data_IF_968674391344
#
_entry.id   IF_968674391344
#
_cell.length_a   1.000
_cell.length_b   1.000
_cell.length_c   1.000
_cell.angle_alpha   90.00
_cell.angle_beta   90.00
_cell.angle_gamma   90.00
#
_symmetry.space_group_name_H-M   'P 1'
#
loop_
_entity.id
_entity.type
_entity.pdbx_description
1 polymer ?
#
# COMPACT_ATOMS: atom_id res chain seq x y z
N UNK A 1 -42.45 20.08 48.95
CA UNK A 1 -41.92 19.93 47.47
C UNK A 1 -41.46 18.79 46.79
N UNK A 2 -41.83 18.44 46.03
CA UNK A 2 -41.82 16.99 44.62
C UNK A 2 -40.27 17.11 44.36
N UNK A 3 -39.16 17.07 44.60
CA UNK A 3 -37.98 16.75 43.96
C UNK A 3 -38.30 16.22 42.72
N UNK A 4 -38.04 16.87 41.36
CA UNK A 4 -37.89 16.89 39.78
C UNK A 4 -36.60 16.55 39.82
N UNK A 5 -36.58 15.28 39.30
CA UNK A 5 -35.46 14.32 38.79
C UNK A 5 -35.37 14.52 37.22
N UNK A 6 -34.44 15.24 36.80
CA UNK A 6 -34.05 15.28 35.44
C UNK A 6 -33.89 13.57 35.46
N UNK A 7 -34.15 12.96 34.10
CA UNK A 7 -34.08 11.49 33.44
C UNK A 7 -32.11 11.72 33.21
N UNK A 8 -31.54 10.22 33.77
CA UNK A 8 -29.95 10.08 33.95
C UNK A 8 -28.79 10.48 32.68
N UNK A 9 -29.89 10.41 31.79
CA UNK A 9 -29.55 10.86 29.95
C UNK A 9 -30.79 11.55 29.43
N UNK A 10 -29.87 12.53 28.00
CA UNK A 10 -31.22 12.67 27.43
C UNK A 10 -30.87 11.88 25.89
N UNK A 11 -32.26 10.83 25.36
CA UNK A 11 -32.07 10.22 24.22
C UNK A 11 -32.05 11.06 23.29
N UNK A 12 -30.89 11.65 22.18
CA UNK A 12 -31.33 12.11 21.35
C UNK A 12 -31.59 11.18 19.89
N UNK A 13 -32.48 11.67 19.70
CA UNK A 13 -33.14 10.60 18.24
C UNK A 13 -33.43 11.98 17.22
N UNK A 14 -32.72 12.15 16.22
CA UNK A 14 -32.51 12.74 14.84
C UNK A 14 -33.31 11.83 13.76
N UNK A 15 -33.83 12.75 13.15
CA UNK A 15 -35.02 12.36 12.36
C UNK A 15 -35.04 12.72 10.72
N UNK A 16 -33.99 14.23 10.70
CA UNK A 16 -33.94 15.07 9.79
C UNK A 16 -32.08 15.57 9.76
N UNK A 17 -31.91 16.57 8.87
CA UNK A 17 -30.41 16.49 8.97
C UNK A 17 -29.94 17.30 9.73
N UNK A 18 -28.48 17.09 10.89
CA UNK A 18 -28.10 17.68 11.86
C UNK A 18 -26.68 18.89 10.67
N UNK A 19 -27.20 19.95 11.39
CA UNK A 19 -25.98 21.32 11.04
C UNK A 19 -25.41 21.49 12.25
N UNK A 20 -24.02 21.18 12.40
CA UNK A 20 -23.82 22.05 13.45
C UNK A 20 -22.77 23.17 12.99
N UNK A 21 -22.80 24.65 13.03
CA UNK A 21 -22.51 25.93 12.17
C UNK A 21 -22.74 25.92 10.92
N UNK A 22 -24.30 25.29 10.51
CA UNK A 22 -24.69 25.06 8.79
C UNK A 22 -26.05 24.96 8.84
N UNK A 23 -26.39 26.29 8.22
CA UNK A 23 -27.48 26.85 8.57
C UNK A 23 -28.60 26.02 7.33
N UNK A 24 -27.76 25.51 6.39
CA UNK A 24 -28.69 24.40 5.26
C UNK A 24 -27.90 23.00 5.12
N UNK A 25 -27.60 22.08 6.33
CA UNK A 25 -27.09 20.92 5.65
C UNK A 25 -27.83 20.15 5.03
N UNK A 26 -26.44 19.48 4.27
CA UNK A 26 -26.71 18.55 2.80
C UNK A 26 -26.19 17.47 3.43
N UNK A 27 -26.16 16.84 4.06
CA UNK A 27 -25.54 15.00 4.59
C UNK A 27 -26.75 15.55 6.28
N UNK A 28 -26.73 14.13 6.41
CA UNK A 28 -27.48 13.61 7.36
C UNK A 28 -26.93 14.28 9.02
N UNK A 29 -25.59 14.65 9.06
CA UNK A 29 -24.65 14.95 10.32
C UNK A 29 -24.07 15.96 9.22
N UNK A 30 -23.47 17.16 9.41
CA UNK A 30 -22.65 18.08 8.64
C UNK A 30 -22.24 18.99 9.62
N UNK A 31 -20.78 19.34 9.79
CA UNK A 31 -20.28 20.00 10.51
C UNK A 31 -19.37 20.84 10.04
N UNK A 32 -18.84 22.29 10.32
CA UNK A 32 -18.74 23.18 9.94
C UNK A 32 -17.55 23.33 11.29
N UNK A 33 -16.39 22.51 11.35
CA UNK A 33 -15.49 22.41 12.41
C UNK A 33 -14.72 21.49 12.73
N UNK A 34 -14.17 20.97 13.54
CA UNK A 34 -13.60 19.70 13.73
C UNK A 34 -14.07 18.67 15.15
N UNK A 35 -14.87 17.56 14.74
CA UNK A 35 -15.15 16.10 15.40
C UNK A 35 -14.03 15.56 16.16
N UNK A 36 -14.61 16.14 17.61
CA UNK A 36 -13.86 15.26 18.70
C UNK A 36 -14.61 13.97 19.06
N UNK A 37 -14.19 12.92 18.95
CA UNK A 37 -14.99 11.18 19.23
C UNK A 37 -14.09 10.72 19.84
N UNK A 38 -14.67 10.27 20.85
CA UNK A 38 -13.74 8.45 21.34
C UNK A 38 -13.74 7.25 20.23
N UNK A 39 -14.56 7.21 19.26
CA UNK A 39 -14.55 6.43 17.99
C UNK A 39 -15.33 6.79 16.84
N UNK A 40 -14.99 6.79 15.29
CA UNK A 40 -15.92 6.73 14.36
C UNK A 40 -15.86 5.44 13.86
N UNK A 41 -17.47 4.85 13.71
CA UNK A 41 -17.64 3.54 13.27
C UNK A 41 -17.97 3.44 11.84
N UNK A 42 -17.22 2.95 10.86
CA UNK A 42 -17.91 3.41 9.51
C UNK A 42 -16.41 2.56 8.46
N UNK A 43 -17.17 2.64 7.80
CA UNK A 43 -15.99 2.37 6.15
C UNK A 43 -14.45 2.87 6.23
N UNK A 44 -14.31 4.27 7.16
CA UNK A 44 -13.73 5.44 6.66
C UNK A 44 -12.94 5.61 5.16
N UNK A 45 -13.69 5.15 3.96
CA UNK A 45 -13.23 5.18 3.10
C UNK A 45 -12.92 6.79 2.28
N UNK A 46 -13.89 7.42 3.18
CA UNK A 46 -13.74 9.32 2.65
C UNK A 46 -12.90 9.80 3.68
N UNK A 47 -12.00 9.70 4.39
CA UNK A 47 -11.29 9.80 5.09
C UNK A 47 -10.39 10.31 4.48
N UNK A 48 -9.71 11.50 4.33
CA UNK A 48 -9.04 11.59 3.36
C UNK A 48 -7.23 12.24 4.13
N UNK A 49 -5.98 12.26 3.82
CA UNK A 49 -4.67 12.27 4.71
C UNK A 49 -4.52 11.68 5.64
N UNK A 50 -5.00 10.63 5.36
CA UNK A 50 -4.74 9.47 6.49
C UNK A 50 -2.75 8.57 5.39
N UNK A 51 -2.02 8.51 7.00
CA UNK A 51 -0.81 7.82 6.29
C UNK A 51 -1.03 6.50 6.57
N UNK A 52 -1.74 5.65 5.14
CA UNK A 52 -1.75 4.20 5.07
C UNK A 52 -1.17 4.06 4.09
N UNK A 53 -0.74 2.99 3.72
CA UNK A 53 -0.74 2.09 2.38
C UNK A 53 -1.76 1.77 1.93
N UNK A 54 -1.90 2.43 0.83
CA UNK A 54 -2.68 2.42 -0.56
C UNK A 54 -2.30 2.05 -1.95
N UNK A 55 -2.91 0.87 -2.73
CA UNK A 55 -2.66 0.81 -4.01
C UNK A 55 -2.49 1.81 -5.08
N UNK A 56 -1.50 2.29 -5.14
CA UNK A 56 -1.51 3.49 -6.12
C UNK A 56 -1.44 3.21 -7.63
N UNK A 57 -0.56 2.46 -8.49
CA UNK A 57 -0.70 1.53 -9.46
C UNK A 57 -0.76 0.00 -9.54
N UNK A 58 -1.52 -0.78 -10.53
CA UNK A 58 -1.35 -2.35 -11.39
C UNK A 58 -1.31 -2.29 -12.12
N UNK A 59 -0.68 -3.54 -12.68
CA UNK A 59 -0.46 -3.60 -14.57
C UNK A 59 -0.07 -5.04 -14.54
N UNK A 60 -0.38 -5.88 -15.63
CA UNK A 60 -0.38 -7.29 -16.25
C UNK A 60 1.35 -7.24 -16.40
N UNK A 61 1.82 -8.82 -16.54
CA UNK A 61 2.87 -8.76 -16.69
C UNK A 61 3.49 -8.02 -18.21
N UNK A 62 2.89 -7.99 -18.71
CA UNK A 62 3.28 -6.70 -20.07
C UNK A 62 3.25 -5.17 -20.05
N UNK A 63 2.98 -4.98 -18.60
CA UNK A 63 3.24 -3.74 -18.16
C UNK A 63 1.41 -2.70 -19.05
N UNK A 64 0.44 -3.79 -18.90
CA UNK A 64 -1.08 -2.84 -19.06
C UNK A 64 -1.52 -2.61 -17.98
N UNK A 65 -2.15 -1.06 -17.73
CA UNK A 65 -3.11 -1.03 -16.52
C UNK A 65 -3.89 -1.97 -16.57
N UNK A 66 -4.02 -2.54 -14.67
CA UNK A 66 -4.96 -3.29 -14.33
C UNK A 66 -6.46 -2.72 -13.06
N UNK A 67 -4.74 -1.66 -12.34
CA UNK A 67 -5.80 -0.58 -11.46
C UNK A 67 -5.23 0.50 -11.31
N UNK A 68 -5.69 1.28 -10.70
CA UNK A 68 -5.03 2.97 -10.12
C UNK A 68 -4.76 3.80 -11.36
N UNK A 69 -3.82 4.45 -11.22
CA UNK A 69 -2.67 5.64 -12.36
C UNK A 69 -1.73 5.83 -12.00
N UNK A 70 -0.41 5.22 -12.93
CA UNK A 70 0.73 5.80 -13.30
C UNK A 70 1.23 6.93 -12.67
N UNK A 71 0.38 8.35 -12.50
CA UNK A 71 0.73 9.38 -12.29
C UNK A 71 0.93 9.62 -10.91
N UNK A 72 -0.29 9.07 -10.41
CA UNK A 72 -0.31 8.71 -8.97
C UNK A 72 0.63 8.08 -8.34
N UNK A 73 1.39 7.06 -8.96
CA UNK A 73 2.76 6.69 -8.10
C UNK A 73 3.47 7.49 -8.36
N UNK A 74 3.64 8.14 -9.52
CA UNK A 74 5.26 9.12 -9.71
C UNK A 74 4.75 10.07 -8.75
N UNK A 75 3.96 10.90 -8.61
CA UNK A 75 3.28 11.96 -8.05
C UNK A 75 3.75 11.46 -6.27
N UNK A 76 3.22 10.29 -5.90
CA UNK A 76 3.67 10.33 -4.84
C UNK A 76 5.17 9.73 -4.49
N UNK A 77 5.93 9.11 -5.25
CA UNK A 77 7.02 8.97 -5.13
C UNK A 77 8.49 10.45 -5.29
N UNK A 78 7.72 10.79 -6.00
CA UNK A 78 8.14 12.64 -6.31
C UNK A 78 7.84 13.35 -4.93
N UNK A 79 6.56 12.93 -4.15
CA UNK A 79 6.30 14.02 -2.89
C UNK A 79 7.23 13.17 -2.19
N UNK A 80 7.66 12.37 -2.16
CA UNK A 80 8.82 11.09 -0.99
C UNK A 80 7.89 9.99 0.07
N UNK A 81 7.10 9.72 -1.13
CA UNK A 81 6.31 8.27 -0.48
C UNK A 81 7.03 7.46 -0.58
N UNK A 82 7.20 6.00 0.89
CA UNK A 82 7.87 5.22 0.27
C UNK A 82 6.80 4.51 -0.67
N UNK A 83 7.94 2.63 -1.42
CA UNK A 83 7.03 1.89 -2.03
C UNK A 83 7.25 0.93 -2.00
N UNK A 84 5.92 -0.04 -1.78
CA UNK A 84 6.08 -1.20 -1.81
C UNK A 84 5.69 -1.77 -3.10
N UNK A 85 6.07 -2.95 -3.69
CA UNK A 85 6.20 -3.77 -4.80
C UNK A 85 5.52 -5.03 -4.74
N UNK A 86 4.24 -5.07 -4.96
CA UNK A 86 3.96 -6.99 -4.55
C UNK A 86 4.32 -7.28 -6.25
N UNK A 87 5.14 -8.43 -6.57
CA UNK A 87 5.23 -9.09 -7.68
C UNK A 87 4.92 -10.65 -7.56
N UNK A 88 3.79 -10.60 -8.90
CA UNK A 88 2.58 -11.37 -8.69
C UNK A 88 3.27 -12.51 -10.14
N UNK A 89 4.16 -13.79 -9.53
CA UNK A 89 4.71 -14.47 -10.25
C UNK A 89 3.50 -16.00 -10.41
N UNK A 90 2.18 -15.87 -10.44
CA UNK A 90 1.37 -16.99 -10.10
C UNK A 90 0.96 -17.28 -8.57
N UNK A 91 1.86 -18.80 -8.70
CA UNK A 91 1.56 -19.34 -7.19
C UNK A 91 2.67 -18.68 -6.38
N UNK A 92 3.71 -18.33 -6.73
CA UNK A 92 4.64 -17.66 -5.66
C UNK A 92 4.38 -15.89 -5.78
N UNK A 93 3.43 -14.96 -4.48
CA UNK A 93 3.56 -13.43 -4.36
C UNK A 93 4.91 -13.14 -3.60
N UNK A 94 5.42 -12.15 -4.02
CA UNK A 94 6.33 -11.80 -3.19
C UNK A 94 6.53 -10.12 -3.20
N UNK A 95 5.91 -9.45 -2.04
CA UNK A 95 5.99 -8.18 -1.77
C UNK A 95 7.04 -7.92 -0.99
N UNK A 96 7.77 -6.30 -1.61
CA UNK A 96 9.09 -5.82 -1.14
C UNK A 96 8.85 -4.00 -0.96
N UNK A 97 10.05 -3.84 -0.40
CA UNK A 97 10.02 -2.56 -0.06
C UNK A 97 10.96 -1.92 -1.44
N UNK A 98 10.49 -0.86 -1.97
CA UNK A 98 11.83 -0.17 -2.72
C UNK A 98 12.79 0.36 -1.80
N UNK A 99 14.49 -0.32 -2.37
CA UNK A 99 14.75 0.57 -1.92
C UNK A 99 15.83 1.80 -2.16
N UNK A 100 15.60 1.34 -3.68
CA UNK A 100 15.80 2.41 -4.77
C UNK A 100 15.12 2.69 -5.70
N UNK A 101 14.39 3.93 -5.97
CA UNK A 101 13.20 4.46 -7.24
C UNK A 101 14.10 5.12 -8.00
N UNK A 102 13.77 5.18 -8.87
CA UNK A 102 14.17 6.10 -10.10
C UNK A 102 12.70 6.00 -11.21
N UNK A 103 13.05 7.13 -11.75
CA UNK A 103 11.72 7.68 -13.06
C UNK A 103 12.25 8.26 -14.00
N UNK A 104 11.98 7.37 -15.28
CA UNK A 104 12.46 7.71 -16.83
C UNK A 104 11.64 7.67 -17.31
N UNK A 105 11.44 8.81 -17.99
CA UNK A 105 10.20 8.86 -19.33
C UNK A 105 8.70 8.23 -18.82
N UNK A 106 8.47 8.58 -17.51
CA UNK A 106 6.81 8.00 -17.21
C UNK A 106 7.08 6.48 -16.31
N UNK A 107 8.03 6.28 -16.29
CA UNK A 107 8.52 4.75 -15.86
C UNK A 107 8.88 4.77 -14.10
N UNK A 108 8.34 3.79 -13.82
CA UNK A 108 8.98 3.71 -12.22
C UNK A 108 9.88 2.90 -11.92
N UNK A 109 11.28 2.32 -11.76
CA UNK A 109 12.03 1.55 -11.50
C UNK A 109 12.19 1.13 -10.25
N UNK A 110 12.07 0.13 -9.39
CA UNK A 110 12.40 0.07 -8.04
C UNK A 110 13.64 -1.30 -7.92
N UNK A 111 14.65 -0.76 -6.97
CA UNK A 111 15.75 -1.81 -6.98
C UNK A 111 14.96 -2.45 -5.37
N UNK A 112 15.39 -3.58 -5.02
CA UNK A 112 15.79 -4.70 -3.84
C UNK A 112 16.98 -5.83 -3.65
N UNK A 113 17.83 -5.41 -2.53
CA UNK A 113 19.26 -5.56 -2.50
C UNK A 113 18.94 -6.86 -1.67
N UNK A 114 18.14 -7.10 -0.96
CA UNK A 114 18.08 -7.50 0.93
C UNK A 114 17.57 -8.52 0.71
N UNK A 115 17.03 -9.43 -0.29
CA UNK A 115 16.22 -10.76 -0.24
C UNK A 115 17.34 -11.27 -0.75
N UNK A 116 17.28 -12.51 0.95
CA UNK A 116 18.09 -13.69 1.01
C UNK A 116 17.52 -14.92 0.67
N UNK A 117 17.64 -15.84 -0.66
CA UNK A 117 16.48 -16.82 -1.14
C UNK A 117 16.45 -17.85 0.48
N UNK A 118 15.38 -18.56 0.01
CA UNK A 118 14.17 -18.90 1.07
C UNK A 118 13.47 -20.38 0.26
N UNK A 119 12.95 -21.20 1.09
CA UNK A 119 12.70 -22.45 0.57
C UNK A 119 11.71 -22.57 1.15
N UNK A 120 10.75 -23.71 0.68
CA UNK A 120 9.57 -23.87 1.53
C UNK A 120 9.93 -25.58 2.24
N UNK A 121 9.85 -26.29 3.65
CA UNK A 121 9.85 -27.53 3.46
C UNK A 121 8.36 -27.97 4.20
N UNK A 122 7.29 -28.38 3.65
CA UNK A 122 6.11 -28.35 4.09
C UNK A 122 5.30 -26.74 4.25
N UNK A 123 4.60 -26.28 5.36
CA UNK A 123 4.40 -25.21 5.62
C UNK A 123 5.04 -24.57 6.01
N UNK A 124 6.50 -24.64 6.37
CA UNK A 124 7.48 -23.86 7.13
C UNK A 124 8.69 -23.44 6.08
N UNK A 125 8.60 -22.13 6.29
CA UNK A 125 9.76 -21.28 5.25
C UNK A 125 10.63 -21.01 6.22
N UNK A 126 12.04 -21.35 5.44
CA UNK A 126 12.94 -21.56 6.04
C UNK A 126 14.68 -21.18 4.65
N UNK A 127 15.27 -20.87 5.36
CA UNK A 127 16.69 -19.79 4.53
C UNK A 127 17.05 -21.25 3.84
N UNK A 128 17.41 -21.31 2.54
CA UNK A 128 18.29 -22.47 1.79
C UNK A 128 19.96 -22.20 2.16
N UNK A 129 20.37 -24.10 2.79
CA UNK A 129 21.45 -24.37 3.11
C UNK A 129 22.75 -23.37 2.62
N UNK A 130 21.91 -23.77 1.09
CA UNK A 130 23.30 -23.23 -0.13
C UNK A 130 22.59 -21.59 -0.10
N UNK A 131 22.63 -20.64 0.49
CA UNK A 131 21.75 -19.85 0.86
C UNK A 131 22.47 -18.51 -0.52
N UNK A 132 21.79 -17.73 -0.78
CA UNK A 132 22.44 -16.79 -2.28
C UNK A 132 21.39 -14.97 -2.01
N UNK A 133 22.09 -14.07 -1.94
CA UNK A 133 21.38 -12.77 -2.32
C UNK A 133 20.23 -13.08 -3.52
N UNK A 134 18.95 -12.69 -3.62
CA UNK A 134 18.50 -12.48 -4.60
C UNK A 134 18.23 -10.58 -4.92
N UNK A 135 19.03 -10.13 -5.64
CA UNK A 135 18.46 -8.41 -5.89
C UNK A 135 17.43 -8.25 -7.39
N UNK A 136 17.03 -7.63 -6.73
CA UNK A 136 16.10 -7.61 -8.18
C UNK A 136 15.52 -5.71 -8.81
N UNK A 137 15.45 -5.83 -9.74
CA UNK A 137 15.17 -4.24 -10.88
C UNK A 137 13.92 -4.69 -11.09
N UNK A 138 12.96 -3.85 -10.66
CA UNK A 138 11.61 -3.78 -11.19
C UNK A 138 11.07 -2.74 -11.85
N UNK A 139 10.44 -2.90 -12.81
CA UNK A 139 9.55 -1.49 -13.70
C UNK A 139 8.06 -1.55 -13.86
N UNK A 140 7.68 -0.60 -14.09
CA UNK A 140 6.01 -0.41 -13.91
C UNK A 140 5.70 -1.31 -15.60
N UNK A 141 6.75 -1.35 -16.51
CA UNK A 141 6.32 -1.90 -17.88
C UNK A 141 6.26 -3.67 -17.35
N UNK A 142 6.19 -3.94 -16.84
CA UNK A 142 6.34 -5.88 -15.72
C UNK A 142 7.69 -6.28 -15.91
N UNK A 143 8.45 -5.60 -16.51
CA UNK A 143 9.98 -6.12 -16.28
C UNK A 143 10.87 -6.19 -15.12
N UNK A 144 11.42 -7.69 -14.72
CA UNK A 144 11.82 -7.73 -13.52
C UNK A 144 13.02 -8.29 -14.07
N UNK A 145 14.41 -7.60 -13.51
CA UNK A 145 15.92 -8.36 -13.67
C UNK A 145 16.16 -8.78 -13.02
N UNK A 146 16.88 -9.76 -12.37
CA UNK A 146 17.44 -10.80 -11.24
C UNK A 146 18.34 -11.10 -11.50
N UNK A 147 19.42 -10.72 -10.19
CA UNK A 147 20.97 -11.32 -9.87
C UNK A 147 20.76 -11.87 -8.70
N UNK A 148 21.60 -13.23 -8.77
CA UNK A 148 22.19 -13.85 -7.58
C UNK A 148 23.38 -14.01 -7.56
N UNK A 149 23.63 -13.84 -5.92
CA UNK A 149 25.55 -13.79 -5.49
C UNK A 149 25.18 -14.78 -3.96
N UNK A 150 26.38 -15.45 -4.25
CA UNK A 150 26.76 -16.67 -2.85
C UNK A 150 26.60 -15.70 -1.04
N UNK A 151 25.58 -15.89 -0.39
CA UNK A 151 25.39 -14.99 0.74
C UNK A 151 27.23 -15.33 1.54
N UNK A 152 27.81 -14.25 1.97
CA UNK A 152 28.88 -14.38 2.26
C UNK A 152 30.25 -14.53 1.59
N UNK A 153 29.94 -14.78 0.29
CA UNK A 153 31.15 -14.65 -1.12
C UNK A 153 30.87 -14.05 -1.64
N UNK A 154 31.88 -13.72 -3.17
CA UNK A 154 31.72 -13.03 -4.23
C UNK A 154 31.66 -13.74 -5.09
N UNK A 155 30.91 -14.82 -5.14
CA UNK A 155 30.53 -15.82 -6.28
C UNK A 155 29.32 -15.48 -6.59
N UNK A 156 28.60 -15.21 -8.21
CA UNK A 156 28.03 -14.80 -8.95
C UNK A 156 27.44 -16.76 -9.40
N UNK A 157 25.85 -16.21 -9.22
CA UNK A 157 25.11 -17.65 -9.41
C UNK A 157 24.12 -17.73 -10.63
N UNK A 158 24.02 -16.31 -11.29
CA UNK A 158 23.08 -15.77 -12.19
C UNK A 158 22.32 -14.90 -12.76
N UNK A 159 22.06 -14.25 -13.84
CA UNK A 159 21.55 -13.47 -14.03
C UNK A 159 20.78 -13.62 -15.40
N UNK A 160 19.39 -13.10 -14.68
CA UNK A 160 18.02 -13.63 -15.78
C UNK A 160 17.09 -12.38 -16.29
N UNK A 161 16.28 -12.43 -16.71
CA UNK A 161 15.18 -11.08 -16.63
C UNK A 161 13.78 -11.91 -17.04
N UNK A 162 12.79 -11.96 -16.44
CA UNK A 162 11.49 -11.65 -16.69
C UNK A 162 10.45 -10.84 -16.94
N UNK A 163 9.02 -11.53 -17.47
CA UNK A 163 8.14 -10.16 -16.84
C UNK A 163 6.84 -10.60 -16.29
N UNK A 164 6.39 -10.16 -15.40
CA UNK A 164 5.26 -9.98 -14.17
C UNK A 164 5.19 -8.74 -13.98
N UNK A 165 3.30 -9.69 -13.80
CA UNK A 165 2.10 -8.78 -12.91
C UNK A 165 3.12 -7.83 -11.48
N UNK A 166 2.33 -6.83 -11.21
CA UNK A 166 2.60 -6.10 -10.16
C UNK A 166 1.71 -5.06 -9.85
N UNK A 167 1.67 -4.96 -8.29
CA UNK A 167 0.80 -3.54 -7.98
C UNK A 167 1.72 -2.94 -6.80
N UNK A 168 1.47 -1.77 -6.76
CA UNK A 168 2.24 -0.50 -6.54
C UNK A 168 1.62 -0.36 -5.72
N UNK A 169 2.02 -0.10 -4.13
CA UNK A 169 1.61 0.41 -3.22
C UNK A 169 2.48 1.89 -2.52
N UNK A 170 2.07 2.92 -1.89
CA UNK A 170 2.10 3.75 -1.39
C UNK A 170 1.76 4.47 -0.15
N UNK A 171 2.53 4.97 0.87
CA UNK A 171 2.44 5.30 2.20
C UNK A 171 1.14 6.71 2.45
#
# INVERSE_FOLDING_TARGET
MSEYTWPDHIDLTVKNNVGIGIENPTEKLEIEGTVKATEFVGDGSKLTNLNRWSLAYAHDANGNRTAGNIDDLINAVQNGSQVRVLMDSGDHKYITYAQNITIKTGIVYVQNNSHVSISFEGDVLKFQDDSYWWMVIVSTKGDRDKIRWNVGEHTPRGHDNDKVAMKWFVD
#
